data_IF_097841384024
#
_entry.id   IF_097841384024
#
_cell.length_a   1.000
_cell.length_b   1.000
_cell.length_c   1.000
_cell.angle_alpha   90.00
_cell.angle_beta   90.00
_cell.angle_gamma   90.00
#
_symmetry.space_group_name_H-M   'P 1'
#
loop_
_entity.id
_entity.type
_entity.pdbx_description
1 polymer ?
#
# COMPACT_ATOMS: atom_id res chain seq x y z
N UNK A 1 -6.02 -18.13 8.93
CA UNK A 1 -4.85 -19.05 9.37
C UNK A 1 -3.71 -19.48 8.68
N UNK A 2 -2.54 -18.43 9.06
CA UNK A 2 -1.45 -19.04 8.06
C UNK A 2 -0.40 -19.57 9.23
N UNK A 3 -0.18 -20.12 9.97
CA UNK A 3 0.85 -19.73 11.21
C UNK A 3 1.99 -20.91 10.83
N UNK A 4 2.11 -21.84 9.89
CA UNK A 4 2.94 -22.64 9.34
C UNK A 4 4.23 -22.08 8.93
N UNK A 5 3.45 -21.12 7.74
CA UNK A 5 4.51 -20.41 6.77
C UNK A 5 5.60 -19.08 7.75
N UNK A 6 5.12 -19.07 8.52
CA UNK A 6 5.62 -17.82 9.66
C UNK A 6 7.08 -18.43 10.18
N UNK A 7 6.98 -19.60 10.46
CA UNK A 7 8.13 -20.16 10.93
C UNK A 7 9.52 -20.81 10.12
N UNK A 8 9.05 -20.57 8.99
CA UNK A 8 9.95 -20.92 8.22
C UNK A 8 11.26 -20.12 7.91
N UNK A 9 12.33 -20.07 8.40
CA UNK A 9 13.39 -19.27 8.72
C UNK A 9 14.42 -18.43 7.61
N UNK A 10 13.73 -19.88 6.29
CA UNK A 10 14.59 -19.35 5.02
C UNK A 10 14.02 -18.51 4.14
N UNK A 11 11.96 -18.25 4.24
CA UNK A 11 11.22 -18.02 3.50
C UNK A 11 11.10 -16.52 2.82
N UNK A 12 11.57 -15.83 1.87
CA UNK A 12 11.89 -14.75 1.09
C UNK A 12 11.46 -14.17 0.47
N UNK A 13 10.09 -15.17 -0.17
CA UNK A 13 8.87 -14.69 -0.92
C UNK A 13 7.67 -15.64 -0.92
N UNK A 14 6.59 -14.75 -0.36
CA UNK A 14 5.50 -15.10 -0.21
C UNK A 14 4.45 -14.39 -1.11
N UNK A 15 3.64 -15.84 -1.74
CA UNK A 15 2.58 -14.90 -2.76
C UNK A 15 1.62 -16.17 -2.69
N UNK A 16 0.14 -15.59 -1.69
CA UNK A 16 -1.03 -16.22 -1.24
C UNK A 16 -1.76 -15.41 -2.39
N UNK A 17 -2.72 -16.70 -3.11
CA UNK A 17 -3.51 -16.18 -4.06
C UNK A 17 -4.98 -17.08 -4.02
N UNK A 18 -6.08 -16.27 -4.45
CA UNK A 18 -7.53 -16.91 -3.83
C UNK A 18 -7.89 -17.55 -2.98
N UNK A 19 -7.25 -16.89 -1.92
CA UNK A 19 -8.07 -17.13 -0.61
C UNK A 19 -9.25 -16.80 -0.46
N UNK A 20 -10.41 -16.95 -0.81
CA UNK A 20 -11.30 -16.01 -1.15
C UNK A 20 -12.28 -15.84 0.58
N UNK A 21 -12.54 -16.99 0.61
CA UNK A 21 -13.01 -16.94 2.07
C UNK A 21 -12.15 -16.64 3.67
N UNK A 22 -11.06 -16.29 3.26
CA UNK A 22 -9.54 -15.94 4.12
C UNK A 22 -10.06 -14.46 5.06
N UNK A 23 -10.90 -14.75 6.55
CA UNK A 23 -10.82 -13.44 6.90
C UNK A 23 -9.68 -12.44 7.32
N UNK A 24 -8.93 -13.41 8.10
CA UNK A 24 -7.78 -13.05 8.45
C UNK A 24 -6.85 -13.49 8.25
N UNK A 25 -5.81 -12.65 8.02
CA UNK A 25 -4.29 -12.78 7.86
C UNK A 25 -3.46 -12.74 9.02
N UNK A 26 -2.62 -13.82 9.68
CA UNK A 26 -1.90 -13.66 11.12
C UNK A 26 -2.41 -14.42 11.59
N UNK A 27 -2.61 -13.86 13.17
CA UNK A 27 -2.73 -15.00 14.26
C UNK A 27 -4.31 -13.88 15.01
N UNK A 28 -4.70 -14.82 16.24
CA UNK A 28 -5.61 -14.00 17.04
C UNK A 28 -4.79 -13.95 17.76
N UNK A 29 -5.38 -12.74 18.79
CA UNK A 29 -4.24 -11.97 20.04
C UNK A 29 -3.93 -13.42 21.36
N UNK A 30 -4.70 -14.15 21.51
CA UNK A 30 -4.37 -15.27 22.25
C UNK A 30 -3.66 -16.44 22.35
N UNK A 31 -2.26 -16.31 21.47
CA UNK A 31 -1.00 -17.30 21.54
C UNK A 31 0.36 -17.09 21.52
N UNK A 32 0.69 -16.58 22.82
CA UNK A 32 2.09 -16.91 22.85
C UNK A 32 2.86 -15.43 22.94
N UNK A 33 2.69 -14.62 24.03
CA UNK A 33 3.70 -13.76 23.88
C UNK A 33 5.41 -13.87 24.37
N UNK A 34 6.15 -15.44 23.88
CA UNK A 34 7.25 -15.91 23.81
C UNK A 34 7.74 -16.83 22.30
N UNK A 35 7.16 -16.85 21.72
CA UNK A 35 8.28 -16.66 20.26
C UNK A 35 8.57 -15.80 19.44
N UNK A 36 9.20 -16.57 19.11
CA UNK A 36 10.34 -15.63 17.99
C UNK A 36 9.48 -15.06 16.94
N UNK A 37 9.85 -14.25 16.42
CA UNK A 37 9.38 -13.35 15.37
C UNK A 37 8.99 -14.21 14.01
N UNK A 38 7.72 -13.86 13.55
CA UNK A 38 7.27 -14.76 12.56
C UNK A 38 7.86 -14.49 11.08
N UNK A 39 8.39 -14.81 10.13
CA UNK A 39 8.62 -14.58 9.24
C UNK A 39 9.85 -13.86 9.08
N UNK A 40 11.24 -14.53 9.57
CA UNK A 40 12.10 -13.49 9.72
C UNK A 40 13.71 -13.20 8.32
N UNK A 41 12.91 -13.87 7.49
CA UNK A 41 13.11 -13.61 6.42
C UNK A 41 12.43 -12.73 4.97
N UNK A 42 11.45 -12.84 5.19
CA UNK A 42 10.64 -12.59 4.61
C UNK A 42 11.04 -11.07 4.04
N UNK A 43 11.33 -11.18 2.47
CA UNK A 43 11.30 -9.50 1.91
C UNK A 43 10.01 -9.39 0.98
N UNK A 44 9.09 -10.22 0.21
CA UNK A 44 8.12 -9.73 -0.37
C UNK A 44 7.34 -10.75 0.04
N UNK A 45 6.06 -9.81 -0.08
CA UNK A 45 4.47 -10.09 0.36
C UNK A 45 3.76 -9.82 -0.75
N UNK A 46 2.67 -11.03 -1.48
CA UNK A 46 1.54 -10.57 -2.05
C UNK A 46 0.52 -11.48 -1.87
N UNK A 47 -0.51 -10.59 -1.76
CA UNK A 47 -2.06 -11.00 -1.15
C UNK A 47 -3.03 -10.60 -2.61
N UNK A 48 -3.10 -11.84 -3.06
CA UNK A 48 -4.01 -11.66 -4.17
C UNK A 48 -5.48 -12.45 -4.20
N UNK A 49 -6.13 -11.78 -4.36
CA UNK A 49 -7.63 -12.24 -4.57
C UNK A 49 -8.49 -12.32 -3.23
N UNK A 50 -8.00 -12.25 -2.38
CA UNK A 50 -8.66 -12.10 -0.88
C UNK A 50 -9.34 -11.93 -0.32
N UNK A 51 -11.02 -12.34 -1.15
CA UNK A 51 -12.03 -11.33 -1.10
C UNK A 51 -12.79 -10.94 0.35
N UNK A 52 -12.97 -11.96 0.92
CA UNK A 52 -13.13 -11.27 2.24
C UNK A 52 -12.21 -11.48 3.49
N UNK A 53 -10.70 -10.66 2.97
CA UNK A 53 -9.72 -10.46 3.90
C UNK A 53 -9.98 -9.21 4.35
N UNK A 54 -10.40 -9.13 5.78
CA UNK A 54 -10.36 -7.88 6.60
C UNK A 54 -9.62 -7.58 7.80
N UNK A 55 -9.09 -9.01 7.90
CA UNK A 55 -7.96 -8.23 9.05
C UNK A 55 -6.70 -9.21 9.12
N UNK A 56 -5.35 -8.35 9.32
CA UNK A 56 -4.20 -8.25 9.11
C UNK A 56 -3.79 -8.12 10.74
N UNK A 57 -3.89 -9.33 11.12
CA UNK A 57 -3.08 -9.18 12.77
C UNK A 57 -1.80 -10.05 13.07
N UNK A 58 -0.72 -8.91 13.52
CA UNK A 58 0.26 -9.42 13.35
C UNK A 58 1.14 -8.73 14.89
N UNK A 59 2.33 -9.17 15.22
CA UNK A 59 2.91 -8.55 16.94
C UNK A 59 4.01 -7.35 16.62
N UNK A 60 4.54 -6.55 16.93
CA UNK A 60 5.87 -6.22 16.71
C UNK A 60 7.30 -7.08 16.65
N UNK A 61 8.01 -6.58 15.41
CA UNK A 61 9.16 -7.07 15.29
C UNK A 61 8.72 -8.71 14.35
N UNK A 62 7.30 -8.94 13.90
CA UNK A 62 7.06 -9.38 12.65
C UNK A 62 7.61 -8.75 11.56
N UNK A 63 8.06 -9.85 10.88
CA UNK A 63 8.30 -9.00 9.51
C UNK A 63 9.64 -7.93 9.37
N UNK A 64 10.49 -8.89 9.76
CA UNK A 64 11.76 -7.60 10.36
C UNK A 64 12.47 -7.10 8.89
N UNK A 65 12.27 -7.57 7.79
CA UNK A 65 13.11 -7.99 6.82
C UNK A 65 11.97 -7.45 5.47
N UNK A 66 10.70 -7.40 5.52
CA UNK A 66 10.12 -7.02 4.75
C UNK A 66 10.05 -5.82 4.11
N UNK A 67 10.22 -5.84 2.84
CA UNK A 67 10.70 -4.57 1.68
C UNK A 67 9.52 -4.33 0.86
N UNK A 68 8.47 -5.41 0.45
CA UNK A 68 7.63 -4.94 -0.35
C UNK A 68 6.74 -6.04 -0.38
N UNK A 69 5.39 -5.27 -0.28
CA UNK A 69 3.85 -5.52 0.27
C UNK A 69 3.51 -5.26 -1.40
N UNK A 70 2.37 -6.34 -1.74
CA UNK A 70 1.77 -6.33 -3.64
C UNK A 70 0.37 -6.54 -2.86
N UNK A 71 -0.79 -5.50 -2.65
CA UNK A 71 -2.11 -6.64 -2.78
C UNK A 71 -3.17 -6.05 -3.70
N UNK A 72 -3.61 -7.40 -4.05
CA UNK A 72 -4.50 -7.30 -5.42
C UNK A 72 -5.59 -7.87 -5.01
N UNK A 73 -7.02 -7.24 -5.23
CA UNK A 73 -8.02 -7.51 -5.26
C UNK A 73 -8.63 -8.08 -3.95
N UNK A 74 -7.96 -7.31 -2.73
CA UNK A 74 -8.66 -7.18 -1.38
C UNK A 74 -9.50 -6.32 -0.87
N UNK A 75 -10.65 -6.53 -1.19
CA UNK A 75 -11.74 -5.15 -0.89
C UNK A 75 -12.05 -4.66 0.65
N UNK A 76 -11.96 -5.52 1.15
CA UNK A 76 -12.53 -5.97 2.46
C UNK A 76 -11.28 -5.33 3.43
N UNK A 77 -10.03 -5.23 3.26
CA UNK A 77 -8.91 -4.90 3.77
C UNK A 77 -8.71 -3.55 4.04
N UNK A 78 -9.14 -2.91 5.45
CA UNK A 78 -9.12 -1.68 6.00
C UNK A 78 -7.85 -1.27 6.84
N UNK A 79 -7.04 -1.86 6.76
CA UNK A 79 -5.85 -1.47 7.45
C UNK A 79 -4.21 -2.55 7.70
N UNK A 80 -3.61 -1.76 7.60
CA UNK A 80 -1.74 -2.57 7.50
C UNK A 80 -1.46 -2.34 8.87
N UNK A 81 -0.53 -3.64 8.91
CA UNK A 81 0.04 -3.37 10.39
C UNK A 81 1.44 -2.83 10.12
N UNK A 82 2.08 -2.10 11.14
CA UNK A 82 3.58 -1.59 11.34
C UNK A 82 4.67 -2.60 10.42
N UNK A 83 5.44 -1.80 9.25
CA UNK A 83 6.28 -2.33 8.76
C UNK A 83 7.48 -1.17 8.93
N UNK A 84 8.24 -1.86 9.77
CA UNK A 84 9.85 -1.04 9.58
C UNK A 84 10.58 -0.70 9.24
N UNK A 85 10.30 -2.08 7.98
CA UNK A 85 11.31 -2.03 6.77
C UNK A 85 10.97 -1.40 5.52
N UNK A 86 9.56 -0.99 5.53
CA UNK A 86 8.79 -1.51 4.04
C UNK A 86 9.37 0.02 3.43
N UNK A 87 9.50 -0.60 1.74
CA UNK A 87 10.49 -0.02 0.66
C UNK A 87 8.98 0.38 -0.06
N UNK A 88 8.71 -0.41 -0.71
CA UNK A 88 7.74 -0.50 -1.69
C UNK A 88 6.16 -1.19 -1.24
N UNK A 89 5.30 -0.61 -1.58
CA UNK A 89 4.06 -0.87 -0.94
C UNK A 89 3.10 -0.25 -2.30
N UNK A 90 2.20 -1.27 -3.39
CA UNK A 90 1.28 -1.66 -3.78
C UNK A 90 0.19 -1.83 -3.80
N UNK A 91 -0.89 -1.23 -3.89
CA UNK A 91 -2.44 -2.01 -4.34
C UNK A 91 -3.34 -1.56 -5.65
N UNK A 92 -3.74 -2.82 -5.91
CA UNK A 92 -4.28 -2.90 -7.12
C UNK A 92 -5.69 -3.63 -6.99
N UNK A 93 -6.60 -3.07 -7.70
CA UNK A 93 -8.24 -3.40 -7.20
C UNK A 93 -8.93 -3.92 -6.38
N UNK A 94 -8.29 -3.09 -5.34
CA UNK A 94 -9.13 -2.69 -3.80
C UNK A 94 -10.67 -1.72 -3.87
N UNK A 95 -11.27 -1.94 -2.65
CA UNK A 95 -12.57 -0.90 -3.27
C UNK A 95 -12.11 0.40 -1.95
N UNK A 96 -11.09 0.27 -1.35
CA UNK A 96 -10.49 1.29 -0.67
C UNK A 96 -9.28 1.43 -0.16
N UNK A 97 -8.55 2.70 -0.10
CA UNK A 97 -7.28 2.50 0.51
C UNK A 97 -6.86 1.71 1.96
N UNK A 98 -6.23 0.76 2.11
CA UNK A 98 -5.89 0.30 3.47
C UNK A 98 -5.27 1.46 4.16
N UNK A 99 -5.75 1.43 5.44
CA UNK A 99 -4.88 2.33 6.60
C UNK A 99 -3.53 2.12 6.65
N UNK A 100 -2.57 3.50 6.29
CA UNK A 100 -1.13 2.80 6.29
C UNK A 100 -0.52 3.67 7.69
N UNK A 101 0.08 3.02 8.11
CA UNK A 101 0.51 3.41 9.61
C UNK A 101 2.04 4.12 9.17
N UNK A 102 2.64 4.54 10.29
CA UNK A 102 3.77 5.39 9.93
C UNK A 102 4.50 4.44 9.48
N UNK A 103 5.16 4.76 7.93
CA UNK A 103 6.19 3.90 7.48
C UNK A 103 7.31 4.72 7.02
N UNK A 104 7.99 5.38 7.71
CA UNK A 104 9.28 6.23 7.78
C UNK A 104 10.08 6.21 6.57
N UNK A 105 10.15 4.79 5.90
CA UNK A 105 11.20 4.25 4.88
C UNK A 105 10.35 3.98 3.57
N UNK A 106 9.15 4.38 3.35
CA UNK A 106 8.36 4.03 2.03
C UNK A 106 9.16 4.78 1.06
N UNK A 107 9.15 4.32 0.01
CA UNK A 107 10.22 4.88 -1.07
C UNK A 107 9.48 4.87 -2.06
N UNK A 108 8.31 4.01 -2.55
CA UNK A 108 7.61 4.07 -3.65
C UNK A 108 6.05 3.61 -3.00
N UNK A 109 5.01 4.09 -3.64
CA UNK A 109 3.51 3.84 -3.34
C UNK A 109 2.91 3.88 -4.51
N UNK A 110 1.84 2.54 -4.92
CA UNK A 110 1.74 2.16 -6.05
C UNK A 110 -0.09 1.69 -5.78
N UNK A 111 -1.07 2.45 -6.87
CA UNK A 111 -2.28 2.69 -6.13
C UNK A 111 -3.29 2.39 -7.96
N UNK A 112 -3.27 1.28 -7.89
CA UNK A 112 -3.72 1.25 -9.59
C UNK A 112 -5.18 0.16 -9.60
N UNK A 113 -6.72 1.13 -9.83
CA UNK A 113 -7.42 0.35 -10.76
C UNK A 113 -8.27 0.02 -9.46
N UNK A 114 -8.57 1.49 -8.68
CA UNK A 114 -9.50 1.23 -7.46
C UNK A 114 -10.97 2.16 -8.44
N UNK A 115 -12.00 1.35 -8.35
CA UNK A 115 -13.33 1.86 -8.94
C UNK A 115 -13.98 2.37 -7.88
N UNK A 116 -14.17 2.41 -7.05
CA UNK A 116 -15.40 2.95 -6.10
C UNK A 116 -14.83 3.79 -4.95
N UNK A 117 -13.36 4.33 -5.24
CA UNK A 117 -12.56 5.75 -4.17
C UNK A 117 -13.12 6.71 -4.90
N UNK A 118 -13.88 7.70 -4.32
CA UNK A 118 -14.12 9.16 -4.46
C UNK A 118 -12.80 10.15 -4.03
N UNK A 119 -12.30 9.57 -2.91
CA UNK A 119 -11.24 10.14 -2.23
C UNK A 119 -9.95 9.29 -1.55
N UNK A 120 -8.77 9.84 -1.93
CA UNK A 120 -7.81 8.60 -1.16
C UNK A 120 -7.36 9.96 0.10
N UNK A 121 -7.10 8.77 1.06
CA UNK A 121 -6.21 9.63 2.15
C UNK A 121 -5.25 9.03 2.37
N UNK A 122 -4.13 9.80 1.81
CA UNK A 122 -2.58 9.13 2.54
C UNK A 122 -2.24 9.77 3.49
N UNK A 123 -1.50 9.25 4.49
CA UNK A 123 -0.62 9.11 5.76
C UNK A 123 -0.12 10.54 5.85
N UNK A 124 -0.04 11.43 6.93
CA UNK A 124 0.40 12.80 6.85
C UNK A 124 1.91 12.47 7.04
N UNK A 125 2.71 12.77 5.95
CA UNK A 125 3.78 12.93 6.50
C UNK A 125 4.91 11.47 5.94
N UNK A 126 5.28 11.12 4.07
CA UNK A 126 5.32 10.25 4.22
C UNK A 126 7.11 11.01 3.51
N UNK A 127 8.30 11.11 4.61
CA UNK A 127 9.26 11.40 4.58
C UNK A 127 10.44 10.77 3.54
N UNK A 128 10.59 9.62 3.36
CA UNK A 128 11.15 8.99 1.76
C UNK A 128 10.31 8.26 1.01
N UNK A 129 9.56 9.09 0.92
CA UNK A 129 8.52 8.64 -0.10
C UNK A 129 9.09 9.56 -1.81
N UNK A 130 9.80 8.91 -2.33
CA UNK A 130 10.21 9.22 -3.62
C UNK A 130 8.93 9.16 -5.18
N UNK A 131 8.56 8.26 -5.26
CA UNK A 131 7.36 8.07 -6.06
C UNK A 131 6.31 7.49 -5.85
N UNK A 132 5.21 8.18 -6.39
CA UNK A 132 3.99 7.58 -5.97
C UNK A 132 3.04 7.91 -7.66
N UNK A 133 2.92 6.67 -7.78
CA UNK A 133 1.89 6.21 -8.83
C UNK A 133 0.18 6.13 -8.34
N UNK A 134 -0.68 6.66 -9.57
CA UNK A 134 -1.76 6.76 -9.04
C UNK A 134 -2.39 6.34 -10.48
N UNK A 135 -2.89 4.99 -11.03
CA UNK A 135 -3.26 4.86 -11.83
C UNK A 135 -4.72 4.22 -12.41
N UNK A 136 -5.61 4.53 -13.37
CA UNK A 136 -6.95 3.68 -13.46
C UNK A 136 -7.80 3.95 -12.67
N UNK A 137 -7.97 4.88 -11.38
CA UNK A 137 -9.07 5.28 -11.09
C UNK A 137 -9.90 5.75 -10.97
N UNK A 138 -10.87 5.77 -11.64
CA UNK A 138 -12.31 6.05 -12.69
C UNK A 138 -12.89 7.19 -11.75
N UNK A 139 -13.36 6.83 -10.74
CA UNK A 139 -14.63 7.53 -9.47
C UNK A 139 -13.43 8.50 -8.51
N UNK A 140 -11.89 8.32 -8.73
CA UNK A 140 -10.96 9.43 -7.84
C UNK A 140 -11.22 10.98 -7.43
N UNK A 141 -11.66 11.82 -7.24
CA UNK A 141 -11.84 13.05 -7.43
C UNK A 141 -10.63 13.80 -6.41
N UNK A 142 -10.08 13.36 -5.75
CA UNK A 142 -9.30 14.30 -4.42
C UNK A 142 -8.29 13.33 -3.93
N UNK A 143 -6.96 13.50 -3.68
CA UNK A 143 -6.50 12.78 -2.91
C UNK A 143 -6.38 14.05 -1.21
N UNK A 144 -6.09 13.59 -0.32
CA UNK A 144 -5.89 13.99 1.26
C UNK A 144 -4.42 13.45 1.64
N UNK A 145 -4.56 14.46 2.36
CA UNK A 145 -2.85 13.80 3.13
C UNK A 145 -1.44 14.02 2.11
N UNK A 146 -1.49 14.79 0.83
CA UNK A 146 -0.20 15.04 0.44
C UNK A 146 0.29 16.51 0.38
N UNK A 147 -0.61 17.07 1.38
CA UNK A 147 -0.10 18.33 1.78
C UNK A 147 1.43 18.52 2.28
N UNK A 148 2.24 17.39 2.61
CA UNK A 148 3.48 16.79 3.14
C UNK A 148 4.18 16.13 2.56
N UNK A 149 4.07 15.91 0.97
CA UNK A 149 4.53 15.10 0.26
C UNK A 149 6.13 15.83 -0.57
N UNK A 150 6.77 16.44 0.42
CA UNK A 150 8.19 17.15 0.01
C UNK A 150 8.93 16.21 -0.30
N UNK A 151 8.86 15.00 -0.36
CA UNK A 151 10.23 14.03 -0.55
C UNK A 151 10.34 13.76 -2.49
N UNK A 152 8.65 14.04 -2.84
CA UNK A 152 8.26 12.60 -4.09
C UNK A 152 9.23 13.24 -4.84
N UNK A 153 9.84 12.35 -5.88
CA UNK A 153 10.69 13.12 -6.94
C UNK A 153 9.63 12.90 -8.36
N UNK A 154 8.98 11.77 -8.34
CA UNK A 154 8.15 11.17 -9.62
C UNK A 154 7.12 10.74 -9.04
N UNK A 155 5.77 11.65 -9.69
CA UNK A 155 4.61 11.56 -9.68
C UNK A 155 3.88 11.00 -11.07
N UNK A 156 3.44 9.72 -10.76
CA UNK A 156 2.61 9.46 -12.16
C UNK A 156 1.08 9.27 -11.84
N UNK A 157 0.29 9.99 -12.76
CA UNK A 157 -1.56 10.39 -12.66
C UNK A 157 -1.96 9.36 -13.79
N UNK A 158 -2.18 8.15 -14.23
CA UNK A 158 -2.60 7.74 -15.41
C UNK A 158 -4.12 7.15 -15.94
N UNK A 159 -5.10 8.12 -16.09
CA UNK A 159 -6.45 7.56 -16.47
C UNK A 159 -7.12 7.49 -15.14
N UNK A 160 -7.13 8.70 -14.47
CA UNK A 160 -7.89 9.19 -13.03
C UNK A 160 -8.52 10.49 -13.74
N UNK A 161 -9.86 10.53 -14.40
CA UNK A 161 -10.47 11.50 -15.41
C UNK A 161 -10.90 12.32 -14.24
N UNK A 162 -11.36 11.84 -13.00
CA UNK A 162 -12.19 13.18 -12.17
C UNK A 162 -11.37 13.55 -11.21
N UNK A 163 -10.41 13.45 -11.03
CA UNK A 163 -8.90 13.86 -10.65
C UNK A 163 -8.25 15.30 -10.44
N UNK A 164 -9.04 16.44 -9.96
CA UNK A 164 -8.54 17.78 -9.75
C UNK A 164 -7.51 17.50 -9.27
N UNK A 165 -6.10 17.54 -10.23
CA UNK A 165 -5.03 17.41 -9.56
C UNK A 165 -4.19 19.67 -9.93
N UNK A 166 -4.82 20.22 -10.68
CA UNK A 166 -4.77 20.93 -11.47
C UNK A 166 -4.22 21.97 -10.10
N UNK A 167 -5.64 22.37 -9.31
CA UNK A 167 -5.39 23.51 -8.22
C UNK A 167 -5.05 23.02 -7.15
N UNK A 168 -4.86 21.35 -6.99
CA UNK A 168 -4.13 21.04 -5.67
C UNK A 168 -2.65 20.91 -5.49
N UNK A 169 -2.33 20.79 -7.05
CA UNK A 169 -0.70 20.07 -6.49
C UNK A 169 -0.06 20.86 -7.39
N UNK A 170 -0.42 22.22 -8.03
CA UNK A 170 0.53 23.57 -8.26
C UNK A 170 1.08 23.96 -7.10
N UNK A 171 1.30 23.54 -5.51
CA UNK A 171 1.85 24.10 -4.57
C UNK A 171 3.44 23.67 -4.25
N UNK A 172 3.11 22.16 -5.05
CA UNK A 172 4.21 21.39 -4.20
C UNK A 172 5.06 21.58 -5.25
N UNK A 173 5.99 22.90 -5.76
CA UNK A 173 7.03 22.93 -6.89
C UNK A 173 7.60 22.48 -8.06
N UNK A 174 6.29 21.00 -8.56
CA UNK A 174 6.43 20.42 -9.55
C UNK A 174 7.00 20.56 -10.34
N UNK A 175 7.93 20.27 -10.94
CA UNK A 175 8.54 20.87 -12.45
C UNK A 175 7.66 21.22 -14.09
N UNK A 176 7.25 20.10 -13.98
CA UNK A 176 6.16 20.02 -15.18
C UNK A 176 4.96 19.15 -15.29
N UNK A 177 3.86 19.87 -15.31
CA UNK A 177 2.89 18.55 -14.89
C UNK A 177 2.09 19.05 -16.95
N UNK A 178 2.62 17.99 -17.43
CA UNK A 178 2.14 17.42 -18.54
C UNK A 178 0.94 16.51 -18.55
N UNK A 179 -0.25 17.17 -18.27
CA UNK A 179 -1.70 16.75 -18.75
C UNK A 179 -1.65 16.16 -20.51
N UNK A 180 -1.39 15.04 -20.45
CA UNK A 180 -1.94 14.48 -21.82
C UNK A 180 -3.37 13.88 -21.39
N UNK A 181 -4.58 13.66 -22.25
CA UNK A 181 -6.16 13.13 -22.69
C UNK A 181 -5.93 11.77 -21.65
N UNK A 182 -4.72 11.15 -21.51
CA UNK A 182 -4.60 9.46 -21.21
C UNK A 182 -3.83 9.71 -19.74
N UNK A 183 -3.28 10.39 -19.49
CA UNK A 183 -1.94 10.10 -18.92
C UNK A 183 -1.26 12.11 -18.05
N UNK A 184 -1.50 11.95 -16.87
CA UNK A 184 -0.71 13.38 -16.09
C UNK A 184 0.66 12.62 -15.40
N UNK A 185 1.66 12.62 -16.55
CA UNK A 185 3.06 12.11 -15.72
C UNK A 185 3.85 13.57 -15.14
N UNK A 186 3.85 13.66 -14.10
CA UNK A 186 4.95 14.93 -13.10
C UNK A 186 6.18 14.38 -12.69
N UNK A 187 7.07 14.86 -13.19
CA UNK A 187 8.43 14.77 -12.84
C UNK A 187 9.08 15.69 -12.45
N UNK A 188 9.76 15.84 -11.32
CA UNK A 188 10.32 16.75 -10.37
C UNK A 188 11.61 16.85 -10.63
#
# INVERSE_FOLDING_TARGET
>A
MIPALGDLQSLRYLCIRKMYTLKTFGYTASSEERRASKFPALELLKLWEMYELDRWIVKDGDFPRLRTVSICGCPLLKSLPHFPSLVNLSFHHCNQLPEIQEVLKLESLKIEGFRDIFSLDLPPGLPALKNLDISRCNNLVSVVGSSKLSSVEKLKIVKCPKLDIVNKWQQYHFKKISTTRDATVISI
#
